data_IF_109272800544
#
_entry.id   IF_109272800544
#
_cell.length_a   1.000
_cell.length_b   1.000
_cell.length_c   1.000
_cell.angle_alpha   90.00
_cell.angle_beta   90.00
_cell.angle_gamma   90.00
#
_symmetry.space_group_name_H-M   'P 1'
#
loop_
_entity.id
_entity.type
_entity.pdbx_description
1 polymer ?
#
# COMPACT_ATOMS: atom_id res chain seq x y z
N UNK A 1 4.40 -9.10 -8.59
CA UNK A 1 3.30 -8.57 -8.69
C UNK A 1 3.17 -7.57 -9.62
N UNK A 2 1.99 -7.72 -9.91
CA UNK A 2 1.35 -6.72 -11.54
C UNK A 2 0.03 -5.78 -10.43
N UNK A 3 -0.48 -4.57 -10.61
CA UNK A 3 -1.13 -3.76 -10.89
C UNK A 3 -1.67 -2.98 -11.61
N UNK A 4 -2.64 -2.10 -10.85
CA UNK A 4 -3.54 -1.18 -11.70
C UNK A 4 -3.77 -0.01 -11.27
N UNK A 5 -2.98 0.88 -11.23
CA UNK A 5 -2.88 2.55 -10.33
C UNK A 5 -3.53 3.12 -11.17
N UNK A 6 -3.81 4.40 -10.72
CA UNK A 6 -4.26 5.73 -11.59
C UNK A 6 -3.11 6.17 -12.71
N UNK A 7 -3.60 7.17 -13.43
CA UNK A 7 -3.08 7.96 -14.08
C UNK A 7 -1.78 8.78 -12.90
N UNK A 8 -2.09 9.40 -11.71
CA UNK A 8 -1.35 9.61 -11.14
C UNK A 8 0.05 9.04 -10.34
N UNK A 9 -0.22 7.98 -10.53
CA UNK A 9 0.31 7.30 -9.98
C UNK A 9 2.09 7.17 -10.20
N UNK A 10 3.25 7.79 -9.39
CA UNK A 10 4.55 7.25 -9.53
C UNK A 10 5.57 6.16 -9.00
N UNK A 11 6.52 6.02 -9.15
CA UNK A 11 7.14 4.84 -8.97
C UNK A 11 8.14 4.97 -7.40
N UNK A 12 7.50 6.67 -6.85
CA UNK A 12 8.09 6.57 -5.21
C UNK A 12 6.69 6.93 -4.79
N UNK A 13 5.58 6.19 -5.45
CA UNK A 13 4.34 6.16 -4.87
C UNK A 13 4.69 5.09 -3.77
N UNK A 14 3.96 4.21 -2.53
CA UNK A 14 3.56 3.35 -1.72
C UNK A 14 2.75 3.15 -1.97
N UNK A 15 2.56 1.19 -2.08
CA UNK A 15 1.04 0.46 -1.83
C UNK A 15 0.86 0.21 -0.85
N UNK A 16 -0.24 0.51 -0.02
CA UNK A 16 -0.75 0.18 1.31
C UNK A 16 -1.33 -0.33 1.83
N UNK A 17 -1.70 -1.57 2.45
CA UNK A 17 -2.93 -2.60 2.69
C UNK A 17 -3.68 -1.80 4.17
N UNK A 18 -4.29 -0.91 4.07
CA UNK A 18 -4.99 -0.49 5.46
C UNK A 18 -5.76 -1.89 5.48
N UNK A 19 -5.77 -1.77 7.38
CA UNK A 19 -6.41 -2.70 7.99
C UNK A 19 -7.94 -2.00 7.57
N UNK A 20 -8.92 -3.09 7.61
CA UNK A 20 -10.65 -2.90 7.56
C UNK A 20 -10.90 -2.02 6.35
N UNK A 21 -9.94 -1.32 5.26
CA UNK A 21 -10.36 -1.85 3.34
C UNK A 21 -10.39 -2.98 2.73
N UNK A 22 -11.20 -2.93 1.95
CA UNK A 22 -11.28 -3.82 0.33
C UNK A 22 -10.78 -3.24 -0.32
N UNK A 23 -9.57 -2.53 -0.25
CA UNK A 23 -8.61 -2.22 -1.30
C UNK A 23 -7.57 -1.69 -1.03
N UNK A 24 -6.44 -1.65 -1.71
CA UNK A 24 -5.02 -1.25 -1.46
C UNK A 24 -5.22 0.09 -1.77
N UNK A 25 -4.78 1.16 -1.54
CA UNK A 25 -4.64 2.61 -1.55
C UNK A 25 -2.66 2.84 -2.19
N UNK A 26 -2.73 4.04 -2.66
CA UNK A 26 -1.63 4.50 -3.26
C UNK A 26 -1.28 5.66 -2.27
N UNK A 27 0.05 5.81 -1.63
CA UNK A 27 -0.04 6.95 -0.82
C UNK A 27 1.54 7.61 -1.53
N UNK A 28 1.91 8.83 -1.73
CA UNK A 28 2.62 9.69 -1.99
C UNK A 28 3.21 10.11 -0.11
N UNK A 29 4.67 10.22 -0.13
CA UNK A 29 5.56 10.23 0.62
C UNK A 29 5.16 12.29 0.92
N UNK A 30 5.56 12.88 1.62
CA UNK A 30 5.29 14.27 1.89
C UNK A 30 6.11 14.53 3.01
N UNK A 31 6.97 16.08 3.60
CA UNK A 31 7.49 15.92 4.62
C UNK A 31 7.07 16.18 5.98
N UNK A 32 5.99 15.58 6.29
CA UNK A 32 5.20 15.60 7.46
C UNK A 32 4.09 14.49 7.38
N UNK A 33 4.32 13.85 6.36
CA UNK A 33 3.26 12.54 6.45
C UNK A 33 2.99 12.25 4.68
N UNK A 34 1.61 11.71 4.61
CA UNK A 34 1.60 10.72 3.28
C UNK A 34 0.19 11.56 2.62
N UNK A 35 0.34 11.90 1.40
CA UNK A 35 -1.03 11.91 1.09
C UNK A 35 -1.94 10.73 0.21
N UNK A 36 -2.46 10.84 0.52
CA UNK A 36 -3.56 9.91 -0.31
C UNK A 36 -4.10 10.01 -1.62
N UNK A 37 -3.12 8.91 -2.65
CA UNK A 37 -2.85 9.43 -3.78
C UNK A 37 -4.64 8.76 -5.05
N UNK A 38 -4.65 7.49 -4.56
CA UNK A 38 -5.95 7.14 -5.20
C UNK A 38 -5.86 5.45 -4.27
N UNK A 39 -7.13 4.79 -5.06
CA UNK A 39 -7.35 3.16 -4.78
C UNK A 39 -6.29 2.54 -5.73
N UNK A 40 -5.76 1.42 -5.67
CA UNK A 40 -5.13 0.26 -6.13
C UNK A 40 -6.03 -1.09 -6.62
N UNK A 41 -5.68 -1.52 -7.58
CA UNK A 41 -5.87 -3.13 -7.78
C UNK A 41 -5.15 -3.84 -8.13
N UNK A 42 -4.82 -4.92 -7.05
CA UNK A 42 -3.49 -5.59 -7.06
C UNK A 42 -3.86 -6.93 -6.91
N UNK A 43 -4.14 -7.91 -7.43
CA UNK A 43 -5.02 -9.16 -7.45
C UNK A 43 -4.04 -9.89 -6.58
N UNK A 44 -2.99 -9.83 -6.91
CA UNK A 44 -1.67 -10.81 -5.51
C UNK A 44 -1.86 -9.77 -4.31
N UNK A 45 -2.47 -9.01 -4.19
CA UNK A 45 -2.56 -8.27 -2.64
C UNK A 45 -3.92 -8.84 -2.06
N UNK A 46 -5.14 -8.40 -3.24
CA UNK A 46 -6.39 -8.94 -2.46
C UNK A 46 -6.63 -10.22 -2.42
N UNK A 47 -6.05 -10.97 -2.39
CA UNK A 47 -6.03 -12.44 -2.04
C UNK A 47 -5.48 -12.98 -0.63
N UNK A 48 -5.06 -12.12 -0.03
CA UNK A 48 -4.37 -11.73 1.58
C UNK A 48 -2.94 -12.59 1.69
N UNK A 49 -2.14 -12.52 0.21
CA UNK A 49 -0.76 -12.95 0.32
C UNK A 49 0.04 -11.92 1.26
N UNK A 50 -0.36 -10.40 0.99
CA UNK A 50 0.51 -9.45 1.67
C UNK A 50 0.27 -9.35 3.31
N UNK A 51 -1.00 -10.34 3.94
CA UNK A 51 -0.86 -10.40 5.47
C UNK A 51 -0.17 -12.15 5.97
N UNK A 52 -0.32 -13.20 5.00
CA UNK A 52 0.57 -14.29 5.29
C UNK A 52 2.18 -13.59 4.80
N UNK A 53 2.45 -12.94 3.96
CA UNK A 53 4.02 -11.98 4.08
C UNK A 53 4.18 -11.80 5.53
N UNK A 54 3.33 -10.32 5.70
CA UNK A 54 3.56 -10.03 6.86
C UNK A 54 3.73 -10.56 8.29
N UNK A 55 3.50 -12.06 8.16
CA UNK A 55 3.42 -12.86 9.22
C UNK A 55 4.90 -13.37 9.31
N UNK A 56 5.86 -13.75 7.84
CA UNK A 56 6.98 -13.97 7.75
C UNK A 56 8.01 -13.11 8.07
N UNK A 57 8.46 -13.14 8.99
CA UNK A 57 9.63 -12.50 10.11
C UNK A 57 11.04 -12.40 9.09
N UNK A 58 10.73 -12.73 7.73
CA UNK A 58 12.32 -12.66 6.82
C UNK A 58 12.11 -12.23 5.27
N UNK A 59 11.10 -11.01 5.81
CA UNK A 59 10.88 -10.13 4.46
C UNK A 59 11.06 -8.61 5.06
N UNK A 60 10.59 -7.61 3.93
CA UNK A 60 10.94 -5.99 4.07
C UNK A 60 9.43 -5.67 4.09
N UNK A 61 8.44 -6.13 4.57
CA UNK A 61 7.05 -5.58 5.22
C UNK A 61 7.09 -5.27 6.43
N UNK A 62 6.69 -3.96 6.65
CA UNK A 62 6.85 -3.08 8.23
C UNK A 62 5.45 -2.59 8.28
N UNK A 63 4.51 -3.24 9.31
CA UNK A 63 3.37 -2.96 9.28
C UNK A 63 3.84 -1.21 10.67
N UNK A 64 3.11 -0.39 9.89
CA UNK A 64 3.56 1.18 10.73
C UNK A 64 2.01 2.07 10.50
N UNK A 65 2.22 2.90 11.38
CA UNK A 65 0.92 4.08 11.42
C UNK A 65 1.61 5.22 10.38
N UNK A 66 0.94 5.47 9.82
CA UNK A 66 0.96 7.17 8.94
C UNK A 66 -0.17 8.24 9.17
N UNK A 67 0.99 9.15 9.11
CA UNK A 67 -0.31 10.77 9.16
C UNK A 67 -0.23 10.69 8.11
N UNK A 68 -1.81 10.95 7.81
CA UNK A 68 -3.04 11.93 6.26
C UNK A 68 -2.56 13.51 6.75
N UNK A 69 -2.35 14.31 5.61
CA UNK A 69 -2.12 15.12 4.98
C UNK A 69 -2.39 15.98 3.81
#
# INVERSE_FOLDING_TARGET
>A
MIGIGSRGTNKEDFLCVLYGADLPFIFRPKDKGYKLIDESYVPDVMQGEIIEMLADRSNELHETWIELI
#
